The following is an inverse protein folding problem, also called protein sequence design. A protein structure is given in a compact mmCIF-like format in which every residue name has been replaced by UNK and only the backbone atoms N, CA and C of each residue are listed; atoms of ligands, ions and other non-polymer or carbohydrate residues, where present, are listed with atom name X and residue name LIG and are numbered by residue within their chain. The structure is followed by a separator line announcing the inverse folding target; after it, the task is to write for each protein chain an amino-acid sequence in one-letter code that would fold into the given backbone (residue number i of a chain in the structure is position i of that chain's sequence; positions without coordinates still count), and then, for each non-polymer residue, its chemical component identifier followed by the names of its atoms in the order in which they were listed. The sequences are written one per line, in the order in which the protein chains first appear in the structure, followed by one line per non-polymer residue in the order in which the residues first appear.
data_IF_685636979719
#
_entry.id   IF_685636979719
#
_cell.length_a   1.000
_cell.length_b   1.000
_cell.length_c   1.000
_cell.angle_alpha   90.00
_cell.angle_beta   90.00
_cell.angle_gamma   90.00
#
_symmetry.space_group_name_H-M   'P 1'
#
loop_
_entity.id
_entity.type
_entity.pdbx_description
1 polymer ?
#
# COMPACT_ATOMS: atom_id res chain seq x y z
N UNK A 1 27.61 27.13 -0.33
CA UNK A 1 26.14 26.23 0.45
C UNK A 1 26.29 25.03 -0.24
N UNK A 2 26.75 23.77 0.09
CA UNK A 2 27.73 22.75 -0.57
C UNK A 2 26.47 21.57 -1.29
N UNK A 3 27.43 21.04 -1.98
CA UNK A 3 27.97 19.69 -2.59
C UNK A 3 26.11 18.63 -2.44
N UNK A 4 25.16 18.67 -3.37
CA UNK A 4 24.24 17.54 -3.41
C UNK A 4 25.07 15.98 -3.17
N UNK A 5 24.48 16.33 -2.21
CA UNK A 5 25.20 14.33 -1.74
C UNK A 5 24.46 13.54 -2.89
N UNK A 6 25.57 13.22 -3.85
CA UNK A 6 25.11 12.34 -5.17
C UNK A 6 25.08 10.85 -3.97
N UNK A 7 23.73 10.40 -3.96
CA UNK A 7 23.39 9.19 -2.93
C UNK A 7 24.14 7.94 -3.85
N UNK A 8 25.30 7.64 -3.64
CA UNK A 8 26.26 6.36 -4.78
C UNK A 8 24.90 5.45 -4.73
N UNK A 9 24.55 4.85 -5.68
CA UNK A 9 24.49 3.39 -5.64
C UNK A 9 24.39 2.57 -4.77
N UNK A 10 23.49 2.22 -3.80
CA UNK A 10 24.39 0.99 -2.66
C UNK A 10 24.46 -0.27 -3.88
N UNK A 11 25.65 -0.25 -4.27
CA UNK A 11 26.38 -1.57 -4.96
C UNK A 11 26.65 -2.93 -3.59
N UNK A 12 25.37 -2.77 -3.44
CA UNK A 12 25.18 -4.43 -2.54
C UNK A 12 25.69 -5.54 -4.03
N UNK A 13 26.90 -6.11 -3.54
CA UNK A 13 27.59 -7.16 -4.13
C UNK A 13 26.42 -8.30 -3.71
N UNK A 14 25.68 -8.89 -4.80
CA UNK A 14 25.04 -9.67 -4.50
C UNK A 14 25.64 -11.06 -3.61
N UNK A 15 25.90 -11.29 -2.21
CA UNK A 15 26.43 -12.63 -1.87
C UNK A 15 25.46 -13.61 -2.32
N UNK A 16 25.47 -14.03 -3.04
CA UNK A 16 24.19 -14.89 -3.14
C UNK A 16 24.67 -16.18 -2.37
N UNK A 17 24.22 -15.94 -0.72
CA UNK A 17 24.11 -17.45 0.46
C UNK A 17 23.09 -18.24 -0.56
N UNK A 18 24.05 -19.63 -0.30
CA UNK A 18 23.32 -20.63 -0.62
C UNK A 18 23.16 -21.54 0.36
N UNK A 19 21.77 -21.16 0.61
CA UNK A 19 20.93 -22.15 1.78
C UNK A 19 20.63 -23.40 1.41
N UNK A 20 21.15 -24.51 2.31
CA UNK A 20 20.77 -25.99 2.10
C UNK A 20 18.93 -26.06 1.70
N UNK A 21 18.99 -27.45 0.63
CA UNK A 21 17.73 -27.49 0.45
C UNK A 21 16.46 -28.06 1.37
N UNK A 22 16.92 -28.59 1.91
CA UNK A 22 16.39 -28.94 3.20
C UNK A 22 15.25 -28.09 3.88
N UNK A 23 16.61 -26.64 4.30
CA UNK A 23 16.05 -25.32 5.13
C UNK A 23 15.26 -24.49 4.03
N UNK A 24 15.71 -24.48 2.54
CA UNK A 24 14.29 -24.25 1.79
C UNK A 24 12.90 -25.06 1.54
N UNK A 25 12.75 -25.99 1.47
CA UNK A 25 11.79 -26.94 1.23
C UNK A 25 10.80 -26.57 2.75
N UNK A 26 11.53 -26.50 3.94
CA UNK A 26 10.59 -26.02 5.08
C UNK A 26 10.27 -24.39 5.43
N UNK A 27 10.78 -23.69 4.65
CA UNK A 27 10.60 -22.34 4.72
C UNK A 27 9.73 -22.02 3.46
N UNK A 28 9.76 -22.70 2.41
CA UNK A 28 8.34 -22.88 1.45
C UNK A 28 7.28 -23.22 1.95
N UNK A 29 7.18 -24.31 2.54
CA UNK A 29 6.20 -24.70 3.57
C UNK A 29 5.42 -24.50 4.61
N UNK A 30 6.19 -23.00 5.67
CA UNK A 30 5.65 -22.41 5.98
C UNK A 30 4.71 -21.34 5.94
N UNK A 31 5.66 -20.96 4.81
CA UNK A 31 5.41 -19.43 4.18
C UNK A 31 3.88 -19.91 3.38
N UNK A 32 4.14 -20.81 2.82
CA UNK A 32 2.67 -21.68 2.16
C UNK A 32 1.58 -21.50 3.15
N UNK A 33 1.51 -22.38 4.38
CA UNK A 33 1.13 -22.42 5.39
C UNK A 33 0.63 -21.16 6.04
N UNK A 34 1.03 -20.21 6.25
CA UNK A 34 0.58 -18.47 6.72
C UNK A 34 0.29 -17.66 5.51
N UNK A 35 0.04 -18.36 4.25
CA UNK A 35 -0.55 -17.73 2.91
C UNK A 35 -1.81 -18.21 3.04
N UNK A 36 -2.21 -19.10 3.12
CA UNK A 36 -3.49 -19.87 3.46
C UNK A 36 -4.42 -19.32 4.50
N UNK A 37 -3.61 -18.86 5.47
CA UNK A 37 -4.77 -18.46 6.80
C UNK A 37 -5.91 -17.34 6.13
N UNK A 38 -6.89 -17.15 6.74
CA UNK A 38 -7.90 -16.10 6.61
C UNK A 38 -7.49 -14.71 6.95
N UNK A 39 -7.57 -13.91 5.71
CA UNK A 39 -6.76 -12.25 5.85
C UNK A 39 -8.15 -11.96 5.96
N UNK A 40 -8.42 -11.06 7.23
CA UNK A 40 -9.89 -10.32 7.27
C UNK A 40 -9.20 -9.10 6.31
N UNK A 41 -10.18 -8.57 5.06
CA UNK A 41 -9.70 -7.47 4.34
C UNK A 41 -9.97 -5.99 5.49
N UNK A 42 -8.86 -5.57 5.58
CA UNK A 42 -9.64 -4.30 6.60
C UNK A 42 -10.52 -3.38 6.16
N UNK A 43 -11.32 -2.46 6.92
CA UNK A 43 -12.13 -1.19 6.30
C UNK A 43 -11.02 -0.26 5.32
N UNK A 44 -9.52 -0.03 5.62
CA UNK A 44 -9.28 0.96 4.92
C UNK A 44 -8.90 0.04 3.55
N UNK A 45 -8.33 -1.82 3.50
CA UNK A 45 -8.28 -2.16 2.43
C UNK A 45 -9.75 -2.19 1.41
N UNK A 46 -10.36 -2.16 1.59
CA UNK A 46 -12.17 -2.06 1.28
C UNK A 46 -12.27 -0.92 0.38
N UNK A 47 -12.24 0.47 1.20
CA UNK A 47 -12.20 1.60 0.79
C UNK A 47 -10.81 1.98 -0.18
N UNK A 48 -9.92 1.51 -0.01
CA UNK A 48 -8.72 1.47 -1.12
C UNK A 48 -9.30 0.75 -2.57
N UNK A 49 -9.76 -0.32 -2.10
CA UNK A 49 -10.40 -1.61 -3.52
C UNK A 49 -11.47 -0.54 -3.91
N UNK A 50 -12.39 0.12 -3.68
CA UNK A 50 -13.58 1.15 -3.85
C UNK A 50 -13.34 2.00 -4.61
N UNK A 51 -12.07 3.12 -4.12
CA UNK A 51 -11.50 3.94 -4.89
C UNK A 51 -11.07 3.71 -6.17
N UNK A 52 -10.31 2.62 -6.36
CA UNK A 52 -9.77 2.23 -7.51
C UNK A 52 -11.11 1.44 -8.82
N UNK A 53 -12.02 0.78 -8.26
CA UNK A 53 -12.98 0.40 -9.27
C UNK A 53 -14.00 1.77 -9.20
N UNK A 54 -13.82 2.40 -8.68
CA UNK A 54 -14.29 3.89 -9.07
C UNK A 54 -13.46 5.31 -10.15
N UNK A 55 -12.10 4.77 -9.88
CA UNK A 55 -11.88 4.76 -11.39
C UNK A 55 -11.37 4.33 -12.50
N UNK A 56 -12.31 3.35 -12.54
CA UNK A 56 -12.24 2.21 -13.75
C UNK A 56 -10.97 1.36 -13.48
N UNK A 57 -10.28 1.16 -12.31
CA UNK A 57 -8.60 0.49 -12.55
C UNK A 57 -8.71 -0.82 -11.91
N UNK A 58 -8.80 -2.12 -12.82
CA UNK A 58 -8.58 -3.32 -12.84
C UNK A 58 -7.61 -3.73 -11.51
N UNK A 59 -7.86 -4.23 -10.70
CA UNK A 59 -6.68 -4.49 -9.83
C UNK A 59 -7.62 -5.77 -9.06
N UNK A 60 -6.47 -6.77 -8.73
CA UNK A 60 -6.60 -7.98 -7.86
C UNK A 60 -5.99 -7.60 -6.47
N UNK A 61 -6.96 -7.84 -5.62
CA UNK A 61 -7.14 -8.10 -4.17
C UNK A 61 -5.75 -9.59 -4.04
N UNK A 62 -5.13 -9.32 -2.57
CA UNK A 62 -4.32 -10.57 -1.75
C UNK A 62 -4.82 -11.90 -2.95
N UNK A 63 -3.77 -12.01 -4.12
CA UNK A 63 -3.79 -13.36 -4.87
C UNK A 63 -2.32 -13.50 -4.82
N UNK A 64 -2.01 -14.88 -4.76
CA UNK A 64 -0.61 -15.42 -4.78
C UNK A 64 0.63 -14.43 -4.45
N UNK A 65 0.41 -13.04 -5.02
CA UNK A 65 1.66 -12.05 -4.23
C UNK A 65 1.75 -11.21 -3.20
N UNK A 66 2.58 -11.35 -2.34
CA UNK A 66 2.73 -10.73 -1.02
C UNK A 66 1.98 -9.30 -0.94
N UNK A 67 1.45 -8.46 -1.87
CA UNK A 67 0.99 -7.38 -2.29
C UNK A 67 -0.67 -7.42 -1.49
N UNK A 68 -1.22 -6.43 -0.90
CA UNK A 68 -2.27 -6.31 -0.45
C UNK A 68 -3.24 -6.10 -1.72
N UNK A 69 -3.05 -5.52 -2.66
CA UNK A 69 -3.50 -4.77 -4.16
C UNK A 69 -2.57 -4.85 -4.84
N UNK A 70 -2.77 -5.68 -5.73
CA UNK A 70 -2.11 -5.64 -7.73
C UNK A 70 -2.89 -4.71 -8.79
N UNK A 71 -1.88 -3.57 -9.11
CA UNK A 71 -2.86 -3.53 -10.64
C UNK A 71 -1.80 -3.61 -11.60
N UNK A 72 -2.13 -4.66 -12.40
CA UNK A 72 -0.80 -5.52 -13.33
C UNK A 72 -1.04 -4.94 -15.01
N UNK A 73 -1.96 -3.92 -15.02
CA UNK A 73 -1.82 -2.86 -16.27
C UNK A 73 -0.82 -1.49 -15.70
N UNK A 74 -1.01 -1.34 -14.57
CA UNK A 74 0.84 -0.42 -14.41
C UNK A 74 2.08 -0.76 -13.63
N UNK A 75 1.92 -2.54 -13.75
CA UNK A 75 3.10 -2.76 -12.95
C UNK A 75 3.27 -2.22 -11.31
N UNK A 76 2.12 -1.87 -10.90
CA UNK A 76 1.88 -1.33 -8.85
C UNK A 76 1.37 -2.69 -8.41
N UNK A 77 2.31 -2.79 -7.48
CA UNK A 77 1.63 -3.30 -6.00
C UNK A 77 1.55 -2.29 -4.92
N UNK A 78 0.43 -2.32 -4.60
CA UNK A 78 -0.32 -1.28 -3.42
C UNK A 78 -0.11 -1.80 -1.95
N UNK A 79 0.32 -1.22 -0.96
CA UNK A 79 0.36 -1.66 0.11
C UNK A 79 -0.38 -0.55 1.25
N UNK A 80 -1.43 -1.10 2.15
CA UNK A 80 -2.56 -0.67 2.59
C UNK A 80 -2.29 -0.85 3.88
N UNK A 81 -1.28 0.24 4.71
CA UNK A 81 -0.25 -0.37 5.74
C UNK A 81 -1.09 0.55 7.16
N UNK A 82 -1.64 -0.50 7.84
CA UNK A 82 -2.53 -0.04 9.39
C UNK A 82 -1.10 0.50 9.85
N UNK A 83 -1.44 1.00 11.37
CA UNK A 83 -0.82 1.59 12.34
C UNK A 83 0.60 0.58 12.71
N UNK A 84 0.32 -0.72 12.86
CA UNK A 84 1.38 -1.79 13.28
C UNK A 84 2.63 -2.03 12.32
N UNK A 85 2.01 -1.28 11.39
CA UNK A 85 3.46 -0.89 10.22
C UNK A 85 4.26 0.13 10.51
N UNK A 86 3.99 1.10 11.63
CA UNK A 86 5.06 2.05 11.86
C UNK A 86 5.05 1.82 13.26
N UNK A 87 6.63 2.76 13.66
CA UNK A 87 6.98 3.47 14.92
C UNK A 87 5.72 4.10 15.75
N UNK A 88 5.49 4.04 16.50
CA UNK A 88 4.41 4.73 17.42
C UNK A 88 4.50 6.20 17.41
N UNK A 89 6.06 6.46 17.89
CA UNK A 89 6.23 7.77 18.25
C UNK A 89 6.54 8.42 16.83
N UNK A 90 7.07 8.16 15.82
CA UNK A 90 7.61 8.90 14.51
C UNK A 90 6.90 8.42 13.42
N UNK A 91 5.94 7.12 13.44
CA UNK A 91 5.70 7.03 11.52
C UNK A 91 6.63 6.27 11.17
N UNK A 92 7.59 6.26 11.59
CA UNK A 92 8.77 5.51 10.30
C UNK A 92 8.33 3.94 10.29
N UNK A 93 7.85 3.66 8.92
CA UNK A 93 8.11 2.14 8.51
C UNK A 93 8.97 1.36 9.40
N UNK A 94 8.07 -0.05 9.98
CA UNK A 94 9.24 -0.78 10.48
C UNK A 94 9.67 -1.70 9.67
N UNK A 95 10.57 -2.65 10.34
CA UNK A 95 11.73 -3.36 9.32
C UNK A 95 11.16 -4.22 8.96
N UNK A 96 10.00 -4.95 9.18
CA UNK A 96 9.21 -6.31 8.10
C UNK A 96 8.32 -5.44 6.98
N UNK A 97 8.23 -4.01 7.35
CA UNK A 97 7.45 -3.16 5.89
C UNK A 97 8.46 -3.18 5.28
N UNK A 98 9.58 -2.45 5.38
CA UNK A 98 10.74 -2.66 4.28
C UNK A 98 10.78 -3.45 3.55
N UNK A 99 11.17 -4.89 4.86
CA UNK A 99 11.96 -5.82 3.62
C UNK A 99 10.84 -6.93 2.73
N UNK A 100 9.07 -6.27 3.20
CA UNK A 100 8.07 -6.91 2.49
C UNK A 100 8.26 -5.84 1.20
N UNK A 101 8.53 -4.67 1.02
CA UNK A 101 8.72 -3.49 0.04
C UNK A 101 9.99 -4.04 -1.46
N UNK A 102 10.99 -4.12 -0.29
CA UNK A 102 12.17 -4.79 -0.65
C UNK A 102 12.08 -6.15 -2.20
N UNK A 103 11.57 -6.81 -1.02
CA UNK A 103 10.84 -8.08 -2.09
C UNK A 103 10.15 -7.76 -3.06
N UNK A 104 8.61 -7.25 -3.00
CA UNK A 104 8.14 -6.61 -4.22
C UNK A 104 8.59 -6.24 -5.50
N UNK A 105 9.34 -5.13 -5.12
CA UNK A 105 10.94 -4.52 -5.92
C UNK A 105 11.72 -5.04 -6.32
N UNK A 106 12.47 -6.34 -6.19
CA UNK A 106 12.89 -7.29 -6.60
C UNK A 106 12.10 -8.36 -7.73
N UNK A 107 10.81 -8.57 -7.64
CA UNK A 107 9.87 -9.09 -8.59
C UNK A 107 9.45 -8.01 -9.33
N UNK A 108 9.76 -7.08 -9.88
CA UNK A 108 9.59 -5.89 -10.87
C UNK A 108 8.01 -4.83 -10.40
N UNK A 109 7.61 -4.87 -9.14
CA UNK A 109 7.01 -4.44 -9.02
C UNK A 109 7.30 -2.85 -8.37
N UNK A 110 6.42 -1.95 -8.69
CA UNK A 110 6.57 -1.06 -7.94
C UNK A 110 5.78 -0.60 -7.28
N UNK A 111 6.36 -0.46 -5.63
CA UNK A 111 5.87 -0.06 -4.46
C UNK A 111 4.97 1.09 -4.26
N UNK A 112 4.08 1.08 -4.19
CA UNK A 112 3.26 2.53 -3.81
C UNK A 112 2.74 2.29 -2.37
N UNK A 113 3.08 2.97 -1.43
CA UNK A 113 2.53 3.14 -0.40
C UNK A 113 1.07 3.61 -0.03
N UNK A 114 0.17 3.26 0.61
CA UNK A 114 -1.24 3.93 1.60
C UNK A 114 -1.07 3.75 3.29
N UNK A 115 -0.60 4.88 3.58
CA UNK A 115 -0.24 4.74 5.25
C UNK A 115 -1.56 5.34 5.79
N UNK A 116 -1.83 4.78 6.70
CA UNK A 116 -2.92 5.01 7.69
C UNK A 116 -3.53 6.50 7.77
N UNK A 117 -2.07 6.89 8.37
CA UNK A 117 -2.50 8.83 8.84
C UNK A 117 -2.51 9.53 7.84
N UNK A 118 -2.04 9.21 6.32
CA UNK A 118 -2.12 10.11 5.66
C UNK A 118 -3.58 9.80 4.48
N UNK A 119 -4.33 8.29 4.44
CA UNK A 119 -5.55 8.08 4.01
C UNK A 119 -6.80 8.34 5.16
N UNK A 120 -6.33 8.47 6.07
CA UNK A 120 -7.53 8.01 7.28
C UNK A 120 -8.00 9.93 7.59
N UNK A 121 -6.80 10.59 7.10
CA UNK A 121 -7.38 12.02 7.22
C UNK A 121 -8.96 12.34 5.83
N UNK A 122 -8.75 11.47 5.03
CA UNK A 122 -9.71 11.69 3.84
C UNK A 122 -10.95 11.41 5.06
N UNK A 123 -12.23 12.28 4.84
CA UNK A 123 -13.18 11.67 5.22
C UNK A 123 -13.67 10.72 4.21
N UNK A 124 -14.66 9.47 5.04
CA UNK A 124 -15.03 8.28 4.18
C UNK A 124 -16.46 9.05 3.17
N UNK A 125 -16.88 9.87 3.32
CA UNK A 125 -17.84 10.99 2.56
C UNK A 125 -16.98 11.38 1.31
N UNK A 126 -16.15 11.67 1.52
CA UNK A 126 -15.04 12.45 0.60
C UNK A 126 -14.59 11.27 -0.68
N UNK A 127 -15.80 11.07 -1.33
CA UNK A 127 -14.69 9.88 -2.26
C UNK A 127 -14.03 10.25 -3.51
N UNK A 128 -14.56 11.35 -4.05
CA UNK A 128 -13.77 12.08 -4.89
C UNK A 128 -11.91 12.35 -4.51
N UNK A 129 -11.84 12.80 -3.54
CA UNK A 129 -10.51 13.37 -2.37
C UNK A 129 -9.85 11.54 -2.40
N UNK A 130 -10.64 10.79 -1.70
CA UNK A 130 -10.04 9.20 -1.96
C UNK A 130 -9.67 8.70 -3.22
N UNK A 131 -10.41 9.03 -4.16
CA UNK A 131 -9.79 8.72 -5.53
C UNK A 131 -8.61 9.18 -6.05
N UNK A 132 -8.97 10.36 -5.98
CA UNK A 132 -7.59 11.43 -6.11
C UNK A 132 -6.23 11.36 -5.36
N UNK A 133 -6.33 10.64 -4.04
CA UNK A 133 -5.21 10.22 -3.44
C UNK A 133 -4.87 9.52 -3.71
N UNK A 134 -5.52 8.18 -4.31
CA UNK A 134 -5.05 6.89 -4.80
C UNK A 134 -4.79 7.12 -6.26
N UNK A 135 -5.04 7.96 -6.70
CA UNK A 135 -4.69 7.80 -8.70
C UNK A 135 -3.34 8.71 -7.78
N UNK A 136 -2.76 9.78 -7.43
CA UNK A 136 -1.60 10.36 -6.88
C UNK A 136 -0.52 8.93 -6.94
N UNK A 137 -1.35 8.43 -5.98
CA UNK A 137 -0.35 7.03 -5.14
C UNK A 137 -0.18 6.16 -6.23
N UNK A 138 -0.93 5.77 -7.38
CA UNK A 138 -0.57 4.93 -8.02
C UNK A 138 -0.26 5.57 -9.84
N UNK A 139 -0.23 7.01 -9.50
CA UNK A 139 0.64 7.40 -10.84
C UNK A 139 -0.39 7.73 -12.13
N UNK A 140 -1.89 7.17 -11.58
CA UNK A 140 -2.57 7.13 -12.99
C UNK A 140 -2.97 8.79 -13.24
N UNK A 141 -2.24 9.28 -14.78
CA UNK A 141 -2.60 10.47 -15.36
C UNK A 141 -4.71 10.42 -16.01
N UNK A 142 -5.16 9.72 -15.92
CA UNK A 142 -6.50 9.48 -16.29
C UNK A 142 -7.35 11.18 -15.63
N UNK A 143 -7.64 11.67 -16.44
CA UNK A 143 -8.72 12.86 -15.90
C UNK A 143 -9.87 12.31 -14.69
N UNK A 144 -9.76 12.59 -13.72
CA UNK A 144 -11.10 12.27 -12.72
C UNK A 144 -12.56 12.98 -13.79
N UNK A 145 -13.38 12.73 -13.73
CA UNK A 145 -14.86 13.35 -14.42
C UNK A 145 -15.52 13.16 -12.39
N UNK A 146 -16.16 14.28 -12.57
CA UNK A 146 -17.55 14.52 -12.14
C UNK A 146 -18.37 13.58 -12.64
N UNK A 147 -19.28 12.81 -11.28
CA UNK A 147 -20.37 12.41 -11.66
C UNK A 147 -21.18 12.53 -10.16
N UNK A 148 -22.57 12.79 -10.80
CA UNK A 148 -23.53 13.25 -9.77
C UNK A 148 -23.85 12.17 -8.92
N UNK A 149 -23.26 10.86 -8.72
CA UNK A 149 -23.44 10.07 -8.02
C UNK A 149 -22.19 10.27 -7.01
N UNK A 150 -21.06 10.77 -7.38
CA UNK A 150 -19.99 11.09 -6.11
C UNK A 150 -20.73 11.93 -5.22
N UNK A 151 -21.35 11.67 -4.53
CA UNK A 151 -21.31 12.45 -3.10
C UNK A 151 -20.28 12.73 -1.84
N UNK A 152 -19.69 13.75 -2.49
CA UNK A 152 -18.72 14.62 -2.15
C UNK A 152 -19.63 15.80 -1.23
N UNK A 153 -20.56 15.22 -0.34
CA UNK A 153 -20.83 16.44 1.09
C UNK A 153 -20.57 17.03 1.05
N UNK A 154 -20.16 18.25 1.01
CA UNK A 154 -18.98 19.04 2.08
C UNK A 154 -19.55 19.01 3.68
N UNK A 155 -18.69 18.38 4.59
CA UNK A 155 -18.82 18.37 6.14
C UNK A 155 -17.36 19.17 6.35
N UNK A 156 -17.18 19.90 6.86
CA UNK A 156 -16.40 20.23 7.67
C UNK A 156 -15.56 19.25 8.46
N UNK A 157 -14.18 19.57 8.13
CA UNK A 157 -13.06 18.37 8.95
C UNK A 157 -13.35 18.19 10.17
N UNK A 158 -13.58 16.90 10.67
CA UNK A 158 -13.56 17.09 12.39
C UNK A 158 -12.56 17.81 13.32
N UNK A 159 -12.72 18.46 13.98
CA UNK A 159 -11.63 19.11 15.13
C UNK A 159 -10.95 17.98 15.35
N UNK A 160 -9.21 18.02 14.98
CA UNK A 160 -8.44 17.29 15.88
C UNK A 160 -8.84 16.76 16.90
N UNK A 161 -8.77 15.52 17.35
CA UNK A 161 -9.51 14.51 18.33
C UNK A 161 -10.74 13.94 17.97
N UNK A 162 -11.73 14.64 17.00
CA UNK A 162 -13.13 13.47 16.74
C UNK A 162 -12.61 12.75 15.55
N UNK A 163 -13.22 11.43 16.53
CA UNK A 163 -12.90 9.82 16.16
C UNK A 163 -14.00 10.17 14.37
N UNK A 164 -13.38 9.40 13.35
CA UNK A 164 -14.00 9.62 12.55
C UNK A 164 -14.96 7.80 12.61
N UNK A 165 -15.87 7.58 11.86
CA UNK A 165 -16.61 6.85 12.35
C UNK A 165 -16.02 4.99 11.79
N UNK A 166 -14.83 5.10 11.67
CA UNK A 166 -13.57 4.21 11.74
C UNK A 166 -12.58 3.67 13.17
N UNK A 167 -13.15 4.26 14.32
CA UNK A 167 -12.42 4.22 15.68
C UNK A 167 -14.15 3.36 16.03
#
# INVERSE_FOLDING_TARGET
VPEAMKRRPLDFERRQVKLKNAFCRMLRREWKEEKERPKSSSARHESVSHALRGLGVRHQNEQDEDADIIIPSLGVALEVDGPDHYTRNTRRSLGHTHLKHRMLRQRGWRVAQIPYYDFDRIPFWSSMERKRFVQRKIGLRKVITFSDRDFSSYRPFPKDGQKSRVD
#
